data_IF_182236630319
#
_entry.id   IF_182236630319
#
_cell.length_a   1.000
_cell.length_b   1.000
_cell.length_c   1.000
_cell.angle_alpha   90.00
_cell.angle_beta   90.00
_cell.angle_gamma   90.00
#
_symmetry.space_group_name_H-M   'P 1'
#
loop_
_entity.id
_entity.type
_entity.pdbx_description
1 polymer ?
#
# COMPACT_ATOMS: atom_id res chain seq x y z
N UNK A 1 37.08 -7.63 -51.08
CA UNK A 1 36.70 -6.93 -49.97
C UNK A 1 36.35 -7.79 -49.08
N UNK A 2 37.18 -7.84 -46.85
CA UNK A 2 37.51 -8.45 -46.83
C UNK A 2 36.26 -9.07 -45.41
N UNK A 3 35.87 -10.00 -45.68
CA UNK A 3 34.24 -10.84 -45.13
C UNK A 3 35.18 -10.42 -43.35
N UNK A 4 36.18 -10.91 -43.09
CA UNK A 4 36.39 -10.60 -41.46
C UNK A 4 35.99 -9.27 -40.79
N UNK A 5 36.58 -8.20 -41.89
CA UNK A 5 36.29 -6.86 -41.27
C UNK A 5 34.86 -6.88 -40.91
N UNK A 6 33.83 -7.09 -41.94
CA UNK A 6 32.61 -6.78 -41.80
C UNK A 6 31.94 -7.72 -40.43
N UNK A 7 32.30 -9.31 -40.34
CA UNK A 7 31.69 -9.75 -39.14
C UNK A 7 32.22 -9.39 -37.55
N UNK A 8 33.38 -8.63 -38.03
CA UNK A 8 34.32 -7.90 -36.43
C UNK A 8 33.24 -6.58 -36.03
N UNK A 9 32.73 -5.83 -37.07
CA UNK A 9 32.26 -4.79 -37.30
C UNK A 9 30.74 -4.99 -36.85
N UNK A 10 30.48 -5.99 -36.86
CA UNK A 10 28.64 -6.69 -36.63
C UNK A 10 28.53 -7.15 -35.20
N UNK A 11 29.84 -8.27 -34.46
CA UNK A 11 29.81 -8.63 -33.73
C UNK A 11 30.34 -7.20 -32.18
N UNK A 12 31.01 -6.28 -32.89
CA UNK A 12 31.32 -5.42 -31.88
C UNK A 12 30.39 -4.40 -31.64
N UNK A 13 29.14 -4.14 -32.71
CA UNK A 13 27.64 -3.40 -32.52
C UNK A 13 26.73 -4.23 -31.78
N UNK A 14 26.90 -5.81 -31.91
CA UNK A 14 25.83 -6.22 -30.93
C UNK A 14 26.41 -6.73 -29.31
N UNK A 15 27.53 -6.32 -29.13
CA UNK A 15 28.10 -6.18 -27.93
C UNK A 15 27.98 -5.14 -27.09
N UNK A 16 28.07 -3.79 -28.16
CA UNK A 16 27.50 -2.56 -27.77
C UNK A 16 26.29 -2.75 -27.12
N UNK A 17 25.16 -2.99 -28.09
CA UNK A 17 23.92 -2.89 -28.12
C UNK A 17 23.41 -3.87 -27.14
N UNK A 18 24.15 -5.04 -26.77
CA UNK A 18 23.41 -6.05 -25.58
C UNK A 18 24.07 -4.88 -24.19
N UNK A 19 25.42 -4.24 -24.63
CA UNK A 19 25.99 -3.82 -22.90
C UNK A 19 24.94 -2.84 -22.64
N UNK A 20 24.65 -1.72 -23.45
CA UNK A 20 23.53 -0.37 -22.98
C UNK A 20 22.00 -1.27 -22.57
N UNK A 21 21.68 -1.98 -22.91
CA UNK A 21 20.13 -3.07 -22.39
C UNK A 21 20.32 -3.55 -21.55
N UNK A 22 21.64 -3.63 -20.76
CA UNK A 22 22.12 -4.31 -19.39
C UNK A 22 21.84 -3.69 -18.63
N UNK A 23 22.48 -2.17 -18.79
CA UNK A 23 21.85 -0.65 -17.79
C UNK A 23 21.14 -0.08 -17.41
N UNK A 24 20.13 -0.69 -17.81
CA UNK A 24 18.98 -0.21 -18.15
C UNK A 24 18.24 -1.63 -16.82
N UNK A 25 18.40 -2.91 -17.58
CA UNK A 25 17.43 -3.76 -16.69
C UNK A 25 18.07 -4.03 -15.43
N UNK A 26 19.39 -3.40 -14.71
CA UNK A 26 19.88 -3.83 -13.75
C UNK A 26 19.01 -3.17 -12.72
N UNK A 27 19.04 -2.01 -13.44
CA UNK A 27 18.24 -0.84 -12.02
C UNK A 27 17.08 -1.22 -11.86
N UNK A 28 16.30 -1.42 -13.17
CA UNK A 28 14.82 -2.03 -12.87
C UNK A 28 14.52 -3.32 -11.99
N UNK A 29 15.18 -4.16 -12.14
CA UNK A 29 15.75 -5.45 -10.83
C UNK A 29 15.62 -4.95 -9.47
N UNK A 30 16.69 -4.41 -10.29
CA UNK A 30 17.29 -3.91 -8.10
C UNK A 30 16.12 -2.60 -7.64
N UNK A 31 15.36 -2.34 -8.07
CA UNK A 31 14.34 -1.23 -7.56
C UNK A 31 12.78 -2.25 -7.35
N UNK A 32 12.87 -3.58 -8.47
CA UNK A 32 11.71 -4.68 -8.34
C UNK A 32 12.47 -5.28 -7.07
N UNK A 33 13.28 -5.87 -6.62
CA UNK A 33 13.99 -6.74 -5.41
C UNK A 33 13.58 -6.30 -4.49
N UNK A 34 14.10 -4.65 -4.46
CA UNK A 34 14.03 -4.12 -3.25
C UNK A 34 12.47 -3.98 -2.56
N UNK A 35 11.61 -3.33 -3.62
CA UNK A 35 10.08 -3.18 -3.09
C UNK A 35 9.99 -4.37 -2.16
N UNK A 36 9.99 -5.83 -3.39
CA UNK A 36 9.79 -7.43 -3.08
C UNK A 36 10.01 -7.79 -1.78
N UNK A 37 11.26 -7.48 -1.47
CA UNK A 37 12.36 -8.04 -0.25
C UNK A 37 11.85 -6.72 0.58
N UNK A 38 11.49 -5.22 0.70
CA UNK A 38 11.24 -4.43 1.79
C UNK A 38 9.96 -4.06 2.53
N UNK A 39 9.06 -4.37 1.07
CA UNK A 39 7.42 -4.23 1.72
C UNK A 39 6.83 -5.35 1.14
N UNK A 40 6.77 -6.06 0.00
CA UNK A 40 5.49 -7.32 0.08
C UNK A 40 6.30 -7.92 0.51
N UNK A 41 7.09 -8.82 0.63
CA UNK A 41 7.23 -10.51 1.40
C UNK A 41 6.93 -9.85 2.85
N UNK A 42 7.71 -9.21 3.76
CA UNK A 42 7.26 -8.63 4.68
C UNK A 42 5.78 -8.37 5.33
N UNK A 43 5.08 -8.03 4.48
CA UNK A 43 4.34 -7.65 4.86
C UNK A 43 3.22 -8.93 4.64
N UNK A 44 3.06 -9.69 3.75
CA UNK A 44 2.98 -10.94 3.03
C UNK A 44 2.90 -11.49 4.36
N UNK A 45 3.92 -12.19 4.86
CA UNK A 45 4.41 -13.02 6.11
C UNK A 45 3.27 -12.50 7.24
N UNK A 46 3.07 -11.28 8.06
CA UNK A 46 2.90 -10.99 9.34
C UNK A 46 0.81 -11.15 8.67
N UNK A 47 0.67 -10.74 6.71
CA UNK A 47 -0.29 -11.03 7.22
C UNK A 47 -1.33 -12.43 7.31
N UNK A 48 0.16 -13.44 7.02
CA UNK A 48 -0.33 -14.81 6.76
C UNK A 48 -0.55 -15.66 8.71
N UNK A 49 0.11 -14.79 9.30
CA UNK A 49 0.35 -14.91 10.46
C UNK A 49 -0.88 -14.71 11.40
N UNK A 50 -2.01 -14.32 10.52
CA UNK A 50 -3.33 -14.27 11.38
C UNK A 50 -4.44 -14.85 10.80
N UNK A 51 -4.94 -16.22 10.70
CA UNK A 51 -6.06 -16.49 9.85
C UNK A 51 -7.16 -16.16 9.61
N UNK A 52 -7.27 -14.99 10.57
CA UNK A 52 -8.77 -14.12 9.70
C UNK A 52 -8.57 -13.27 8.55
N UNK A 53 -7.22 -12.61 8.08
CA UNK A 53 -6.62 -12.49 6.84
C UNK A 53 -6.97 -12.66 5.44
N UNK A 54 -7.89 -14.33 6.10
CA UNK A 54 -7.82 -14.88 5.17
C UNK A 54 -8.89 -14.58 3.88
N UNK A 55 -9.67 -13.70 4.86
CA UNK A 55 -10.62 -13.58 4.04
C UNK A 55 -10.82 -12.27 2.38
N UNK A 56 -9.26 -12.28 2.70
CA UNK A 56 -8.60 -10.65 1.42
C UNK A 56 -7.05 -10.58 1.14
N UNK A 57 -7.15 -10.57 -0.31
CA UNK A 57 -5.83 -10.36 -0.74
C UNK A 57 -4.98 -9.00 -1.06
N UNK A 58 -3.95 -8.86 -0.39
CA UNK A 58 -3.53 -7.06 -0.12
C UNK A 58 -2.29 -7.51 -0.43
N UNK A 59 -1.47 -6.59 -1.40
CA UNK A 59 0.22 -6.35 -1.91
C UNK A 59 0.45 -5.12 -1.44
N UNK A 60 1.60 -4.94 -1.10
CA UNK A 60 2.15 -3.95 -0.68
C UNK A 60 3.47 -3.12 -1.04
N UNK A 61 3.60 -2.15 -1.61
CA UNK A 61 4.94 -1.78 -2.45
C UNK A 61 5.52 -0.28 -2.29
N UNK A 62 6.26 0.41 -2.91
CA UNK A 62 6.93 1.48 -2.86
C UNK A 62 5.74 2.21 -3.86
N UNK A 63 5.44 3.66 -4.05
CA UNK A 63 4.39 4.20 -5.03
C UNK A 63 5.74 4.31 -6.53
N UNK A 64 5.19 3.90 -7.44
CA UNK A 64 5.78 3.83 -8.69
C UNK A 64 6.98 2.97 -8.61
N UNK A 65 6.80 2.36 -7.44
CA UNK A 65 8.04 1.14 -7.64
C UNK A 65 9.58 2.08 -6.58
N UNK A 66 9.47 3.49 -6.57
CA UNK A 66 11.28 4.36 -5.96
C UNK A 66 11.15 5.25 -5.09
N UNK A 67 9.01 5.29 -4.80
CA UNK A 67 9.14 6.35 -3.90
C UNK A 67 9.13 5.98 -2.13
N UNK A 68 10.31 5.61 -1.67
CA UNK A 68 10.80 4.94 -0.52
C UNK A 68 10.00 5.95 1.01
N UNK A 69 9.46 6.65 0.67
CA UNK A 69 8.62 7.50 1.75
C UNK A 69 6.88 7.46 1.38
N UNK A 70 6.73 6.33 0.63
CA UNK A 70 5.15 6.49 0.11
C UNK A 70 4.91 5.16 -0.10
N UNK A 71 4.40 4.15 1.15
CA UNK A 71 3.69 2.94 0.74
C UNK A 71 2.15 2.96 0.09
N UNK A 72 2.53 1.98 -0.55
CA UNK A 72 0.82 1.57 -1.25
C UNK A 72 0.15 0.13 -0.48
N UNK A 73 -0.55 0.37 -0.33
CA UNK A 73 -1.58 -0.73 0.36
C UNK A 73 -2.85 -0.97 -0.69
N UNK A 74 -2.33 -2.11 -1.35
CA UNK A 74 -3.46 -2.25 -2.89
C UNK A 74 -4.09 -3.81 -2.33
N UNK A 75 -5.06 -3.31 -2.23
CA UNK A 75 -6.71 -4.29 -2.30
C UNK A 75 -6.67 -5.38 -3.19
N UNK A 76 -6.46 -6.31 -3.60
CA UNK A 76 -6.34 -7.45 -4.89
C UNK A 76 -7.75 -7.99 -5.50
N UNK A 77 -8.36 -8.83 -3.89
CA UNK A 77 -9.80 -9.01 -3.78
C UNK A 77 -10.30 -9.86 -2.27
N UNK A 78 -11.62 -9.85 -2.64
CA UNK A 78 -11.88 -10.10 -1.22
C UNK A 78 -12.98 -11.18 -1.62
N UNK A 79 -13.16 -12.07 -0.47
CA UNK A 79 -13.89 -13.45 -0.49
C UNK A 79 -15.33 -12.65 0.08
N UNK A 80 -16.35 -13.80 0.04
CA UNK A 80 -17.52 -13.32 0.02
C UNK A 80 -17.94 -13.17 1.28
N UNK A 81 -17.57 -13.54 2.32
CA UNK A 81 -17.59 -13.37 3.74
C UNK A 81 -16.32 -12.23 4.60
N UNK A 82 -15.67 -11.53 3.72
CA UNK A 82 -15.11 -10.31 4.20
C UNK A 82 -15.75 -8.92 4.49
N UNK A 83 -15.24 -8.89 5.64
CA UNK A 83 -16.12 -7.49 6.49
C UNK A 83 -15.14 -6.20 6.04
N UNK A 84 -15.96 -5.39 6.36
CA UNK A 84 -14.68 -3.75 6.49
C UNK A 84 -13.81 -4.19 7.68
N UNK A 85 -14.32 -4.17 8.38
CA UNK A 85 -13.73 -4.43 9.63
C UNK A 85 -12.39 -5.47 9.69
N UNK A 86 -12.09 -6.30 8.73
CA UNK A 86 -11.24 -7.76 8.40
C UNK A 86 -10.29 -6.69 7.35
N UNK A 87 -10.38 -5.77 6.85
CA UNK A 87 -9.70 -5.61 5.93
C UNK A 87 -9.01 -4.04 6.52
N UNK A 88 -9.72 -3.63 7.33
CA UNK A 88 -9.19 -2.33 7.99
C UNK A 88 -8.16 -2.95 9.10
N UNK A 89 -8.43 -4.24 9.76
CA UNK A 89 -7.81 -4.81 10.36
C UNK A 89 -6.11 -5.10 9.69
N UNK A 90 -6.50 -5.79 8.37
CA UNK A 90 -4.94 -5.88 7.63
C UNK A 90 -4.36 -4.91 7.78
N UNK A 91 -5.09 -3.55 7.63
CA UNK A 91 -4.46 -2.07 7.23
C UNK A 91 -3.31 -1.76 8.61
N UNK A 92 -4.29 -2.48 9.60
CA UNK A 92 -3.30 -2.21 10.71
C UNK A 92 -2.52 -3.42 11.08
N UNK A 93 -2.19 -4.30 10.74
CA UNK A 93 -1.18 -5.39 10.66
C UNK A 93 -0.15 -4.83 9.65
N UNK A 94 -0.10 -4.39 8.09
CA UNK A 94 0.79 -3.68 7.68
C UNK A 94 1.59 -2.31 8.48
N UNK A 95 0.23 -2.19 9.19
CA UNK A 95 1.34 -1.04 10.03
C UNK A 95 2.48 -1.65 10.86
N UNK A 96 1.43 -2.03 11.82
CA UNK A 96 2.52 -2.85 12.55
C UNK A 96 4.33 -3.63 12.00
N UNK A 97 3.62 -4.08 11.45
CA UNK A 97 4.64 -4.27 10.37
C UNK A 97 5.84 -3.68 9.70
N UNK A 98 5.40 -2.48 9.76
CA UNK A 98 6.22 -1.47 8.97
C UNK A 98 6.45 0.13 10.39
N UNK A 99 6.15 -0.68 11.38
CA UNK A 99 6.30 0.92 12.66
C UNK A 99 7.62 1.17 12.98
N UNK A 100 8.41 0.71 12.18
CA UNK A 100 10.28 1.32 12.10
C UNK A 100 10.70 2.18 11.27
N UNK A 101 9.35 2.13 10.14
CA UNK A 101 9.48 3.32 8.76
C UNK A 101 8.94 4.25 9.17
N UNK A 102 9.32 5.50 7.96
CA UNK A 102 8.47 7.01 8.03
C UNK A 102 7.86 7.29 6.49
N UNK A 103 7.21 7.21 6.52
CA UNK A 103 6.07 7.09 5.39
C UNK A 103 5.70 9.47 5.50
N UNK A 104 5.58 9.51 4.66
CA UNK A 104 4.68 10.85 4.00
C UNK A 104 3.54 10.56 4.20
N UNK A 105 2.58 9.89 3.43
CA UNK A 105 1.65 8.99 3.13
C UNK A 105 1.25 7.70 2.78
N UNK A 106 0.67 7.08 3.28
CA UNK A 106 0.01 5.46 2.90
C UNK A 106 -1.24 5.48 1.84
N UNK A 107 -0.97 5.08 1.04
CA UNK A 107 -1.62 5.06 -0.60
C UNK A 107 -2.73 4.04 -0.63
N UNK A 108 -4.09 4.35 -0.09
CA UNK A 108 -5.15 3.09 -0.52
C UNK A 108 -5.30 2.73 -1.53
N UNK A 109 -4.98 1.89 -2.38
CA UNK A 109 -5.37 1.31 -3.77
C UNK A 109 -6.39 0.46 -3.92
N UNK A 110 -6.94 -0.21 -5.09
CA UNK A 110 -7.67 -0.90 -5.30
C UNK A 110 -7.65 -1.45 -6.46
N UNK A 111 -6.71 -2.97 -7.01
CA UNK A 111 -6.23 -3.29 -8.57
C UNK A 111 -5.39 -2.70 -8.80
N UNK A 112 -4.35 -2.12 -8.15
CA UNK A 112 -3.46 -0.92 -8.69
C UNK A 112 -3.89 0.34 -8.98
N UNK A 113 -5.13 0.79 -8.80
CA UNK A 113 -6.09 2.12 -8.90
C UNK A 113 -5.69 2.79 -7.56
N UNK A 114 -4.96 4.04 -7.08
CA UNK A 114 -4.72 4.59 -6.21
C UNK A 114 -6.28 5.81 -5.78
N UNK A 115 -6.81 5.52 -4.67
CA UNK A 115 -7.99 5.94 -4.45
C UNK A 115 -7.92 7.05 -2.88
N UNK A 116 -7.06 6.71 -1.93
CA UNK A 116 -7.05 7.27 -0.97
C UNK A 116 -5.97 7.26 0.03
N UNK A 117 -5.46 8.31 0.58
CA UNK A 117 -3.81 8.30 0.98
C UNK A 117 -4.18 8.20 2.62
N UNK A 118 -3.14 7.74 3.75
CA UNK A 118 -3.41 7.88 5.24
C UNK A 118 -1.97 9.08 5.18
N UNK A 119 -2.35 9.58 6.09
CA UNK A 119 -1.14 10.94 7.00
C UNK A 119 0.08 9.27 7.64
N UNK A 120 1.47 9.51 7.11
CA UNK A 120 2.04 8.50 7.48
C UNK A 120 2.28 8.53 9.00
N UNK A 121 2.20 9.83 9.77
CA UNK A 121 2.49 10.05 11.37
C UNK A 121 1.28 8.99 12.02
N UNK A 122 0.06 9.32 11.30
CA UNK A 122 -1.08 8.35 11.82
C UNK A 122 -1.19 7.00 11.76
N UNK A 123 -0.01 6.74 10.19
CA UNK A 123 0.16 5.00 10.31
C UNK A 123 1.18 4.72 11.48
N UNK A 124 2.25 5.22 11.61
CA UNK A 124 3.21 4.65 12.29
C UNK A 124 2.53 4.91 13.92
N UNK A 125 1.45 5.76 14.67
CA UNK A 125 0.70 5.65 15.50
C UNK A 125 0.24 4.51 15.36
N UNK A 126 -0.36 3.69 14.51
CA UNK A 126 -1.42 3.00 14.61
C UNK A 126 -0.26 1.85 14.88
N UNK A 127 1.07 1.47 13.72
CA UNK A 127 1.95 0.70 14.21
C UNK A 127 2.30 0.10 15.44
N UNK A 128 2.81 1.46 16.44
CA UNK A 128 2.93 1.52 17.53
C UNK A 128 1.81 0.90 18.59
N UNK A 129 0.77 1.57 18.44
CA UNK A 129 -0.14 1.50 19.53
C UNK A 129 -1.16 0.14 19.53
N UNK A 130 -0.76 -0.83 18.41
CA UNK A 130 -1.54 -2.22 18.47
C UNK A 130 -1.50 -2.93 19.64
N UNK A 131 -0.30 -3.20 20.08
CA UNK A 131 -0.84 -3.70 21.27
C UNK A 131 -0.80 -3.10 22.34
N UNK A 132 -1.31 -1.92 22.59
CA UNK A 132 -1.63 -1.19 23.67
C UNK A 132 -2.31 -0.61 23.97
N UNK A 133 -3.60 -0.23 22.79
CA UNK A 133 -4.76 0.64 22.46
C UNK A 133 -5.56 -0.11 22.20
N UNK A 134 -6.66 0.06 22.46
CA UNK A 134 -8.33 -0.65 21.64
C UNK A 134 -7.69 -1.03 20.66
N UNK A 135 -7.92 -1.35 19.88
CA UNK A 135 -8.21 -1.66 17.65
C UNK A 135 -9.08 -0.63 17.53
N UNK A 136 -10.66 -0.68 18.32
CA UNK A 136 -11.87 0.40 18.00
C UNK A 136 -11.20 1.30 18.37
N UNK A 137 -10.62 2.27 18.89
CA UNK A 137 -10.36 3.45 18.90
C UNK A 137 -9.94 3.90 17.50
N UNK A 138 -8.46 3.20 17.18
CA UNK A 138 -7.65 3.32 15.65
C UNK A 138 -8.66 3.25 15.06
N UNK A 139 -9.87 2.41 14.26
CA UNK A 139 -10.80 2.18 13.52
C UNK A 139 -11.50 3.31 13.75
N UNK A 140 -12.02 4.11 14.68
CA UNK A 140 -13.07 5.48 14.57
C UNK A 140 -12.26 6.65 14.44
N UNK A 141 -11.00 6.91 14.75
CA UNK A 141 -10.44 7.91 14.59
C UNK A 141 -9.78 7.54 13.05
N UNK A 142 -9.70 6.41 12.31
CA UNK A 142 -9.12 6.63 11.05
C UNK A 142 -9.79 7.33 10.16
N UNK A 143 -11.15 7.27 9.86
CA UNK A 143 -11.58 7.82 8.52
C UNK A 143 -10.85 9.81 8.40
N UNK A 144 -10.87 9.89 9.47
CA UNK A 144 -10.48 12.06 10.20
C UNK A 144 -8.90 12.19 9.83
N UNK A 145 -8.10 10.92 9.49
CA UNK A 145 -6.70 10.67 9.12
C UNK A 145 -6.67 10.22 7.44
N UNK A 146 -7.67 9.82 6.77
CA UNK A 146 -7.87 9.64 5.46
C UNK A 146 -8.11 11.35 4.81
N UNK A 147 -7.38 11.15 3.37
CA UNK A 147 -7.52 12.24 2.16
C UNK A 147 -7.76 11.75 0.81
N UNK A 148 -7.90 12.63 -0.39
CA UNK A 148 -8.39 12.55 -1.27
C UNK A 148 -6.67 12.08 -1.73
N UNK A 149 -6.72 11.59 -3.15
CA UNK A 149 -5.14 11.77 -3.72
C UNK A 149 -4.66 13.04 -3.77
N UNK A 150 -5.39 14.09 -4.05
CA UNK A 150 -5.49 15.49 -4.45
C UNK A 150 -5.13 16.18 -2.79
N UNK A 151 -5.57 15.72 -1.62
CA UNK A 151 -4.85 15.92 -0.55
C UNK A 151 -5.53 16.66 0.31
N UNK A 152 -6.73 16.86 0.18
CA UNK A 152 -8.24 16.91 0.91
C UNK A 152 -8.47 16.36 1.96
N UNK A 153 -8.69 16.32 2.97
CA UNK A 153 -9.64 15.65 3.77
C UNK A 153 -10.81 14.89 3.15
N UNK A 154 -10.83 13.80 3.44
CA UNK A 154 -11.40 13.05 2.27
C UNK A 154 -13.24 12.58 3.94
N UNK A 155 -12.98 13.19 4.82
CA UNK A 155 -14.10 13.22 6.02
C UNK A 155 -13.97 14.06 6.68
N UNK A 156 -15.18 14.52 7.58
CA UNK A 156 -14.93 16.07 8.32
C UNK A 156 -14.63 15.28 9.86
N UNK A 157 -14.09 16.26 10.70
CA UNK A 157 -13.82 15.96 12.03
C UNK A 157 -15.29 16.00 12.66
N UNK A 158 -15.48 15.17 14.02
CA UNK A 158 -16.92 15.06 14.82
C UNK A 158 -16.49 16.10 15.74
N UNK A 159 -17.65 16.76 16.06
CA UNK A 159 -17.53 17.49 17.53
C UNK A 159 -19.02 17.29 18.60
N UNK A 160 -19.29 17.16 19.80
CA UNK A 160 -20.41 17.33 20.13
C UNK A 160 -20.53 15.62 20.80
N UNK A 161 -21.57 15.76 21.18
CA UNK A 161 -21.82 14.21 22.34
C UNK A 161 -21.24 13.21 21.94
N UNK A 162 -20.78 12.03 22.74
CA UNK A 162 -20.16 10.96 22.78
C UNK A 162 -20.79 10.09 21.91
N UNK A 163 -21.66 9.67 21.74
CA UNK A 163 -22.62 8.81 21.09
C UNK A 163 -23.04 9.55 19.44
N UNK A 164 -23.51 10.62 19.96
CA UNK A 164 -22.99 11.32 18.24
C UNK A 164 -22.42 11.05 17.79
N UNK A 165 -21.05 11.40 18.26
CA UNK A 165 -19.87 11.43 17.65
C UNK A 165 -19.43 10.13 17.17
N UNK A 166 -19.51 8.96 17.80
CA UNK A 166 -18.82 7.56 17.66
C UNK A 166 -20.10 7.39 16.48
N UNK A 167 -21.35 7.60 16.76
CA UNK A 167 -22.26 7.24 14.99
C UNK A 167 -21.72 7.72 13.99
N UNK A 168 -21.43 8.73 14.17
CA UNK A 168 -20.45 9.39 12.60
C UNK A 168 -19.54 8.95 12.90
N UNK A 169 -18.46 8.61 13.45
CA UNK A 169 -16.87 8.11 12.86
C UNK A 169 -16.84 6.84 12.37
N UNK A 170 -18.11 5.93 13.04
CA UNK A 170 -18.25 4.64 12.32
C UNK A 170 -19.29 4.35 11.38
N UNK A 171 -20.30 5.76 10.86
CA UNK A 171 -20.73 5.39 9.49
C UNK A 171 -19.50 6.31 8.28
N UNK A 172 -18.65 6.95 8.84
CA UNK A 172 -17.42 7.30 8.07
C UNK A 172 -16.61 6.16 8.07
N UNK A 173 -16.15 5.62 8.68
CA UNK A 173 -15.70 4.28 8.66
C UNK A 173 -16.36 3.33 7.68
N UNK A 174 -17.02 3.51 7.41
CA UNK A 174 -17.88 2.32 6.45
C UNK A 174 -18.08 2.73 5.27
N UNK A 175 -17.85 4.09 5.22
CA UNK A 175 -17.74 4.72 3.31
C UNK A 175 -16.76 4.93 3.16
N UNK A 176 -15.41 4.70 3.97
CA UNK A 176 -14.39 5.01 3.80
C UNK A 176 -14.09 3.39 2.77
N UNK A 177 -14.32 2.24 2.82
CA UNK A 177 -14.36 1.57 2.84
C UNK A 177 -15.51 1.30 1.11
N UNK A 178 -16.39 1.93 1.35
CA UNK A 178 -17.11 2.46 -0.20
C UNK A 178 -16.59 3.07 -0.91
N UNK A 179 -15.40 3.74 -0.45
CA UNK A 179 -14.94 4.87 -1.52
C UNK A 179 -13.55 4.00 -1.71
N UNK A 180 -13.21 3.38 -1.16
CA UNK A 180 -11.91 2.66 -1.21
C UNK A 180 -12.26 1.17 -2.47
N UNK A 181 -13.28 0.58 -2.08
CA UNK A 181 -13.38 -0.76 -2.82
C UNK A 181 -14.65 -1.15 -3.02
N UNK A 182 -15.76 -0.98 -2.58
CA UNK A 182 -16.91 -1.53 -2.85
C UNK A 182 -17.54 -0.83 -4.03
N UNK A 183 -17.18 0.31 -4.33
CA UNK A 183 -18.31 0.71 -5.56
C UNK A 183 -17.56 0.51 -6.99
N UNK A 184 -16.32 -0.07 -7.54
CA UNK A 184 -16.74 -0.96 -8.12
C UNK A 184 -16.91 -2.47 -8.15
N UNK A 185 -17.49 -2.83 -7.19
CA UNK A 185 -18.01 -4.60 -7.19
C UNK A 185 -19.26 -4.13 -7.23
N UNK A 186 -20.36 -3.23 -7.42
CA UNK A 186 -21.48 -2.79 -7.52
C UNK A 186 -21.52 -3.24 -9.41
#
# INVERSE_FOLDING_TARGET
MDDKSLTKNNADKIKIKLSWKRWFTIPILLIFLINVGFTTIPNYLRLKEDPRNNTATMVTYQRWGVMPNQLVIDLWGLNETASKIDVTRMVFHVAEKMKGRNFDWVVLSYRGQSRLKIEGNFFSEIGNSLDQQNPVYLMRTLPSQVYSMDGNPAYETWSGGLIAVLGQQMDDLNELHDDWYLDDMK
#
